data_IF_682520438498
#
_entry.id   IF_682520438498
#
_cell.length_a   1.000
_cell.length_b   1.000
_cell.length_c   1.000
_cell.angle_alpha   90.00
_cell.angle_beta   90.00
_cell.angle_gamma   90.00
#
_symmetry.space_group_name_H-M   'P 1'
#
loop_
_entity.id
_entity.type
_entity.pdbx_description
1 polymer ?
#
# COMPACT_ATOMS: atom_id res chain seq x y z
N UNK A 1 -12.87 -38.03 4.75
CA UNK A 1 -11.16 -37.20 5.04
C UNK A 1 -11.00 -36.62 3.99
N UNK A 2 -11.86 -35.50 3.88
CA UNK A 2 -11.02 -34.63 3.08
C UNK A 2 -11.59 -32.67 3.34
N UNK A 3 -10.63 -32.31 4.23
CA UNK A 3 -10.21 -31.41 4.74
C UNK A 3 -8.38 -30.33 4.69
N UNK A 4 -8.11 -30.99 4.21
CA UNK A 4 -6.43 -30.76 3.97
C UNK A 4 -6.24 -30.59 2.47
N UNK A 5 -6.95 -30.15 1.51
CA UNK A 5 -5.68 -29.26 0.45
C UNK A 5 -5.63 -28.16 0.85
N UNK A 6 -4.11 -27.91 1.48
CA UNK A 6 -3.64 -26.36 1.70
C UNK A 6 -3.83 -25.57 0.47
N UNK A 7 -5.02 -25.05 0.10
CA UNK A 7 -5.10 -24.36 -0.79
C UNK A 7 -4.63 -22.62 -0.47
N UNK A 8 -3.29 -22.53 -1.21
CA UNK A 8 -3.32 -21.31 -1.32
C UNK A 8 -4.24 -20.40 -2.22
N UNK A 9 -5.38 -19.48 -1.18
CA UNK A 9 -6.46 -19.34 -2.29
C UNK A 9 -6.00 -17.94 -2.15
N UNK A 10 -6.43 -17.11 -3.61
CA UNK A 10 -6.30 -15.84 -3.58
C UNK A 10 -7.51 -14.99 -2.25
N UNK A 11 -8.25 -15.58 -1.89
CA UNK A 11 -8.58 -14.74 -0.95
C UNK A 11 -7.78 -14.59 0.52
N UNK A 12 -6.78 -15.63 1.17
CA UNK A 12 -6.06 -15.42 1.98
C UNK A 12 -4.68 -14.34 1.57
N UNK A 13 -4.35 -14.26 0.11
CA UNK A 13 -3.70 -13.08 -0.18
C UNK A 13 -4.07 -11.84 -0.39
N UNK A 14 -5.36 -12.24 -0.75
CA UNK A 14 -6.10 -10.17 -0.66
C UNK A 14 -5.96 -9.84 0.71
N UNK A 15 -6.62 -10.93 2.07
CA UNK A 15 -6.00 -10.59 2.85
C UNK A 15 -4.72 -9.57 3.27
N UNK A 16 -3.72 -10.71 3.06
CA UNK A 16 -2.43 -10.04 3.61
C UNK A 16 -2.22 -8.55 2.61
N UNK A 17 -2.70 -8.92 1.78
CA UNK A 17 -2.59 -7.63 1.30
C UNK A 17 -3.26 -5.90 1.21
N UNK A 18 -4.16 -6.67 1.83
CA UNK A 18 -5.38 -5.44 2.05
C UNK A 18 -4.70 -5.25 3.74
N UNK A 19 -4.00 -5.89 4.56
CA UNK A 19 -3.58 -4.97 5.62
C UNK A 19 -2.26 -4.58 5.21
N UNK A 20 -1.23 -4.82 4.36
CA UNK A 20 -0.21 -4.12 3.96
C UNK A 20 -0.78 -2.92 3.43
N UNK A 21 -1.63 -2.46 2.58
CA UNK A 21 -2.86 -1.22 2.40
C UNK A 21 -2.89 -0.08 3.52
N UNK A 22 -3.72 -1.09 4.39
CA UNK A 22 -4.40 -0.53 5.34
C UNK A 22 -3.12 0.38 6.37
N UNK A 23 -2.16 -0.14 6.45
CA UNK A 23 -0.88 0.10 7.02
C UNK A 23 -0.17 1.23 6.21
N UNK A 24 0.16 1.55 5.02
CA UNK A 24 0.10 2.60 4.27
C UNK A 24 -0.86 3.66 4.24
N UNK A 25 -1.73 3.41 4.06
CA UNK A 25 -2.98 4.31 4.53
C UNK A 25 -3.12 5.11 5.56
N UNK A 26 -2.51 4.33 6.90
CA UNK A 26 -2.75 4.88 8.10
C UNK A 26 -1.80 5.32 8.57
N UNK A 27 -0.03 5.14 7.56
CA UNK A 27 0.75 5.47 8.19
C UNK A 27 0.71 7.22 7.11
N UNK A 28 0.17 7.33 6.10
CA UNK A 28 -0.20 8.62 5.14
C UNK A 28 -1.02 9.73 5.99
N UNK A 29 -2.12 8.89 6.67
CA UNK A 29 -3.05 9.82 7.47
C UNK A 29 -2.10 10.54 8.14
N UNK A 30 -1.55 9.58 9.29
CA UNK A 30 -0.42 10.12 10.48
C UNK A 30 0.52 10.95 10.22
N UNK A 31 0.40 10.66 8.92
CA UNK A 31 1.69 11.85 8.40
C UNK A 31 0.90 13.11 7.68
N UNK A 32 -0.02 13.25 7.08
CA UNK A 32 -0.98 14.39 6.67
C UNK A 32 -0.97 15.16 8.07
N UNK A 33 -2.16 14.65 8.91
CA UNK A 33 -2.68 15.08 10.20
C UNK A 33 -1.39 15.97 11.14
N UNK A 34 -0.36 15.29 11.22
CA UNK A 34 0.94 15.33 12.04
C UNK A 34 1.81 16.64 11.04
N UNK A 35 1.48 17.21 10.21
CA UNK A 35 1.85 18.82 9.49
C UNK A 35 1.00 19.65 9.86
N UNK A 36 -0.73 19.26 10.41
CA UNK A 36 -1.67 20.26 10.29
C UNK A 36 -1.48 20.60 12.13
N UNK A 37 -2.62 21.67 12.37
CA UNK A 37 -2.36 22.29 13.70
C UNK A 37 -4.08 21.66 13.72
N UNK A 38 -4.10 20.59 14.70
CA UNK A 38 -5.48 20.24 15.32
C UNK A 38 -5.99 21.56 16.47
N UNK A 39 -7.07 21.77 16.60
CA UNK A 39 -7.99 22.63 16.98
C UNK A 39 -9.09 22.29 18.09
N UNK A 40 -9.76 23.16 19.05
CA UNK A 40 -10.05 22.81 19.68
C UNK A 40 -11.48 22.04 19.44
N UNK A 41 -12.48 21.94 18.09
CA UNK A 41 -13.35 21.28 17.61
C UNK A 41 -13.47 20.15 16.92
N UNK A 42 -11.66 19.68 17.21
CA UNK A 42 -11.54 18.66 16.53
C UNK A 42 -10.88 18.68 14.96
N UNK A 43 -11.07 19.61 14.49
CA UNK A 43 -10.54 20.18 12.77
C UNK A 43 -8.99 20.32 12.77
N UNK A 44 -8.55 19.64 12.07
CA UNK A 44 -6.80 19.43 11.42
C UNK A 44 -6.76 20.83 10.55
N UNK A 45 -5.92 22.08 10.75
CA UNK A 45 -5.80 23.40 9.68
C UNK A 45 -4.40 22.68 9.09
N UNK A 46 -4.31 21.87 7.60
CA UNK A 46 -3.36 22.24 7.12
C UNK A 46 -2.73 23.64 6.73
N UNK A 47 -1.22 23.54 6.52
CA UNK A 47 -0.48 24.54 5.80
C UNK A 47 -0.60 24.59 4.26
N UNK A 48 -1.29 25.72 3.79
CA UNK A 48 -1.84 26.00 2.75
C UNK A 48 -0.58 25.67 1.39
N UNK A 49 0.34 25.40 1.75
CA UNK A 49 1.93 25.32 0.50
C UNK A 49 1.41 23.55 0.73
N UNK A 50 1.32 23.45 1.65
CA UNK A 50 1.43 21.44 1.46
C UNK A 50 0.01 21.43 0.81
N UNK A 51 -1.17 22.22 1.31
CA UNK A 51 -2.21 21.82 0.70
C UNK A 51 -1.76 21.35 -0.90
N UNK A 52 -1.49 22.72 -1.35
CA UNK A 52 -1.20 23.08 -3.13
C UNK A 52 -0.09 22.32 -3.57
N UNK A 53 1.08 21.39 -2.67
CA UNK A 53 1.79 20.43 -3.02
C UNK A 53 0.98 19.60 -3.53
N UNK A 54 0.20 18.73 -2.29
CA UNK A 54 -0.02 17.73 -2.65
C UNK A 54 -1.31 17.62 -3.70
N UNK A 55 -1.99 18.82 -3.68
CA UNK A 55 -3.21 18.62 -4.74
C UNK A 55 -2.22 18.74 -6.10
N UNK A 56 -1.24 19.39 -6.42
CA UNK A 56 -0.84 18.92 -7.40
C UNK A 56 0.10 17.77 -7.79
N UNK A 57 0.29 17.31 -7.03
CA UNK A 57 0.92 15.31 -6.78
C UNK A 57 -0.35 14.81 -7.25
N UNK A 58 -1.62 14.78 -6.62
CA UNK A 58 -2.77 14.19 -7.25
C UNK A 58 -2.94 14.17 -8.12
N UNK A 59 -3.33 15.46 -8.55
CA UNK A 59 -3.36 15.79 -10.12
C UNK A 59 -2.55 15.59 -11.35
N UNK A 60 -1.50 15.23 -10.78
CA UNK A 60 -0.11 14.86 -11.75
C UNK A 60 -0.21 13.25 -12.36
N UNK A 61 -0.55 13.21 -13.60
CA UNK A 61 -0.21 11.44 -13.76
C UNK A 61 1.06 10.80 -13.67
N UNK A 62 0.96 10.03 -13.08
CA UNK A 62 2.16 8.92 -12.16
C UNK A 62 3.27 9.63 -13.50
N UNK A 63 2.97 9.01 -14.68
CA UNK A 63 4.22 9.28 -15.95
C UNK A 63 5.00 10.78 -16.10
N UNK A 64 4.34 11.38 -15.55
CA UNK A 64 4.38 13.26 -15.93
C UNK A 64 5.55 13.64 -14.49
N UNK A 65 5.25 12.76 -12.96
CA UNK A 65 5.86 12.97 -12.39
C UNK A 65 7.35 12.92 -12.14
N UNK A 66 8.24 14.01 -11.55
CA UNK A 66 9.45 13.56 -11.46
C UNK A 66 9.91 12.24 -10.89
N UNK A 67 11.32 11.93 -11.39
CA UNK A 67 11.79 10.75 -10.94
C UNK A 67 11.87 10.03 -9.44
N UNK A 68 12.17 11.53 -8.47
CA UNK A 68 11.72 11.77 -7.18
C UNK A 68 10.98 11.61 -6.76
N UNK A 69 9.47 12.65 -7.33
CA UNK A 69 8.33 12.15 -6.98
C UNK A 69 7.91 10.55 -6.77
N UNK A 70 8.12 10.09 -8.12
CA UNK A 70 8.00 8.38 -8.18
C UNK A 70 8.54 8.05 -7.22
N UNK A 71 9.68 8.15 -7.05
CA UNK A 71 10.50 7.27 -5.43
C UNK A 71 9.73 6.97 -4.64
N UNK A 72 8.62 7.69 -4.24
CA UNK A 72 7.89 7.49 -3.11
C UNK A 72 6.78 6.11 -3.45
N UNK A 73 6.05 6.26 -4.66
CA UNK A 73 5.56 5.62 -4.91
C UNK A 73 6.03 4.35 -5.34
N UNK A 74 7.22 4.55 -5.65
CA UNK A 74 8.01 3.15 -5.94
C UNK A 74 8.23 2.35 -4.56
N UNK A 75 8.83 3.11 -3.55
CA UNK A 75 9.12 2.63 -2.27
C UNK A 75 8.17 2.08 -1.59
N UNK A 76 6.39 2.24 -1.39
CA UNK A 76 5.26 1.91 -1.06
C UNK A 76 5.33 0.33 -2.17
N UNK A 77 5.20 0.24 -3.73
CA UNK A 77 5.07 -0.82 -3.99
C UNK A 77 6.04 -2.39 -4.15
N UNK A 78 7.43 -1.62 -3.59
CA UNK A 78 8.80 -2.47 -3.08
C UNK A 78 8.07 -3.17 -2.26
N UNK A 79 7.08 -2.33 -0.84
CA UNK A 79 7.31 -3.41 0.21
C UNK A 79 5.81 -4.87 -0.15
N UNK A 80 5.20 -4.27 -1.37
CA UNK A 80 4.22 -5.78 -1.42
C UNK A 80 4.87 -6.77 -2.42
N UNK A 81 6.05 -6.68 -3.12
CA UNK A 81 7.04 -7.58 -3.35
C UNK A 81 7.52 -8.91 -3.13
N UNK A 82 7.95 -8.61 -1.29
CA UNK A 82 7.80 -10.10 -0.96
C UNK A 82 6.34 -11.04 -0.72
N UNK A 83 5.59 -10.49 -0.42
CA UNK A 83 4.52 -10.93 -0.22
C UNK A 83 4.17 -11.64 -1.35
N UNK A 84 3.81 -11.07 -2.79
CA UNK A 84 4.07 -11.73 -3.82
C UNK A 84 4.65 -12.78 -4.09
N UNK A 85 6.14 -12.02 -3.94
CA UNK A 85 7.05 -13.50 -3.90
C UNK A 85 6.77 -14.79 -3.24
N UNK A 86 6.31 -14.66 -2.18
CA UNK A 86 6.04 -15.21 -1.18
C UNK A 86 5.03 -16.63 -1.85
N UNK A 87 3.83 -15.86 -2.28
CA UNK A 87 2.87 -16.28 -2.79
C UNK A 87 2.77 -16.99 -4.40
N UNK A 88 3.94 -16.34 -5.04
CA UNK A 88 4.02 -17.19 -6.44
C UNK A 88 4.99 -18.42 -6.19
N UNK A 89 6.20 -18.30 -4.99
CA UNK A 89 6.69 -19.97 -4.70
C UNK A 89 5.51 -20.72 -3.96
N UNK A 90 4.69 -20.03 -3.48
CA UNK A 90 3.83 -21.49 -2.79
C UNK A 90 3.06 -21.93 -4.21
N UNK A 91 2.33 -21.49 -5.22
CA UNK A 91 1.73 -21.74 -5.87
C UNK A 91 2.31 -22.17 -7.03
N UNK A 92 3.78 -22.39 -7.33
CA UNK A 92 4.77 -22.92 -7.95
C UNK A 92 4.76 -24.64 -7.18
N UNK A 93 5.30 -24.68 -5.97
CA UNK A 93 5.66 -25.71 -5.35
C UNK A 93 4.35 -26.32 -5.67
N UNK A 94 3.15 -26.27 -5.39
CA UNK A 94 1.30 -26.92 -5.46
C UNK A 94 1.61 -27.31 -6.51
N UNK A 95 2.37 -26.91 -7.93
CA UNK A 95 1.96 -27.23 -9.21
C UNK A 95 2.79 -28.82 -9.50
N UNK A 96 3.90 -28.33 -8.94
CA UNK A 96 5.47 -29.35 -8.83
C UNK A 96 4.90 -30.56 -8.09
N UNK A 97 4.20 -30.37 -6.79
CA UNK A 97 3.93 -31.61 -5.94
C UNK A 97 2.27 -32.55 -6.67
N UNK A 98 1.72 -32.12 -6.90
CA UNK A 98 0.33 -32.63 -8.01
C UNK A 98 0.66 -33.79 -9.21
N UNK A 99 1.90 -33.11 -9.92
CA UNK A 99 2.31 -33.64 -10.85
C UNK A 99 3.02 -35.21 -11.05
#
# INVERSE_FOLDING_TARGET
MSDKQFTVSFASLIEELAALEHRRWAHWQRYVHEKGERRPDGSVVLPAELVARWERLINTPYEELTNEEKDSDREQVQKYLPILKRWLQRVRGENEGNA
#
